data_IF_313278636476
#
_entry.id   IF_313278636476
#
_cell.length_a   1.000
_cell.length_b   1.000
_cell.length_c   1.000
_cell.angle_alpha   90.00
_cell.angle_beta   90.00
_cell.angle_gamma   90.00
#
_symmetry.space_group_name_H-M   'P 1'
#
loop_
_entity.id
_entity.type
_entity.pdbx_description
1 polymer ?
#
# COMPACT_ATOMS: atom_id res chain seq x y z
N UNK A 1 7.59 4.20 -16.76
CA UNK A 1 6.18 4.74 -15.82
C UNK A 1 6.91 5.11 -14.56
N UNK A 2 6.71 6.44 -14.10
CA UNK A 2 7.86 7.07 -12.78
C UNK A 2 7.41 6.01 -11.64
N UNK A 3 8.53 5.90 -10.63
CA UNK A 3 8.42 5.27 -9.90
C UNK A 3 8.37 5.71 -8.66
N UNK A 4 7.30 4.78 -8.09
CA UNK A 4 6.74 5.18 -6.75
C UNK A 4 7.94 6.13 -5.74
N UNK A 5 8.13 6.43 -5.13
CA UNK A 5 8.54 7.37 -3.77
C UNK A 5 8.87 6.06 -2.90
N UNK A 6 9.80 5.76 -2.50
CA UNK A 6 9.88 4.99 -1.31
C UNK A 6 10.32 6.29 0.14
N UNK A 7 9.24 5.86 0.99
CA UNK A 7 9.18 6.85 1.85
C UNK A 7 10.28 6.22 2.88
N UNK A 8 10.47 6.71 3.92
CA UNK A 8 11.80 5.76 4.50
C UNK A 8 12.50 7.00 5.91
N UNK A 9 12.48 6.46 7.58
CA UNK A 9 12.54 6.97 8.11
C UNK A 9 12.30 6.08 9.51
N UNK A 10 13.47 6.52 10.53
CA UNK A 10 13.47 5.22 11.48
C UNK A 10 12.29 5.15 12.18
N UNK A 11 12.27 3.74 12.34
CA UNK A 11 10.84 3.11 13.63
C UNK A 11 9.84 3.10 11.98
N UNK A 12 9.75 3.46 10.74
CA UNK A 12 8.97 3.18 9.70
C UNK A 12 8.87 1.98 9.84
N UNK A 13 7.26 1.51 9.83
CA UNK A 13 6.71 -0.22 10.10
C UNK A 13 6.57 -0.39 8.11
N UNK A 14 6.34 -1.42 7.43
CA UNK A 14 5.90 -1.97 6.04
C UNK A 14 5.34 -3.21 6.15
N UNK A 15 4.80 -3.37 4.82
CA UNK A 15 4.08 -4.27 4.29
C UNK A 15 5.40 -4.44 3.21
N UNK A 16 6.15 -5.69 2.92
CA UNK A 16 6.43 -6.26 2.00
C UNK A 16 5.74 -7.29 0.97
N UNK A 17 6.07 -7.16 0.10
CA UNK A 17 5.62 -8.05 -1.07
C UNK A 17 6.85 -7.99 -2.88
N UNK A 18 7.00 -9.42 -2.85
CA UNK A 18 8.29 -9.44 -3.88
C UNK A 18 7.60 -10.68 -4.73
N UNK A 19 7.64 -10.92 -5.87
CA UNK A 19 7.17 -11.41 -6.63
C UNK A 19 8.25 -12.36 -7.58
N UNK A 20 8.01 -13.19 -8.05
CA UNK A 20 8.84 -14.21 -8.84
C UNK A 20 8.47 -13.24 -10.54
N UNK A 21 9.65 -13.90 -11.72
CA UNK A 21 8.99 -13.15 -12.90
C UNK A 21 8.52 -14.44 -13.65
N UNK A 22 7.84 -13.44 -14.22
CA UNK A 22 6.66 -14.53 -15.17
C UNK A 22 5.65 -15.05 -14.32
N UNK A 23 5.31 -14.30 -13.22
CA UNK A 23 4.85 -14.97 -11.91
C UNK A 23 5.41 -16.76 -11.48
N UNK A 24 6.66 -17.32 -11.65
CA UNK A 24 7.30 -18.63 -11.72
C UNK A 24 7.67 -18.75 -10.19
N UNK A 25 7.75 -20.15 -10.04
CA UNK A 25 7.64 -19.91 -8.33
C UNK A 25 9.32 -19.51 -7.81
N UNK A 26 9.17 -18.54 -6.69
CA UNK A 26 10.14 -18.66 -5.89
C UNK A 26 11.23 -19.20 -5.62
N UNK A 27 10.02 -20.75 -5.23
CA UNK A 27 10.56 -21.41 -3.82
C UNK A 27 9.97 -22.73 -4.79
N UNK A 28 10.99 -23.65 -5.15
CA UNK A 28 10.67 -25.01 -6.12
C UNK A 28 10.30 -26.24 -4.76
N UNK A 29 11.08 -25.94 -4.03
CA UNK A 29 10.99 -26.75 -3.17
C UNK A 29 10.84 -26.45 -1.38
N UNK A 30 11.32 -27.18 -0.36
CA UNK A 30 11.09 -27.16 0.86
C UNK A 30 12.54 -26.33 1.65
N UNK A 31 13.86 -27.17 0.41
CA UNK A 31 14.82 -26.07 0.84
C UNK A 31 15.28 -24.97 0.62
N UNK A 32 14.86 -24.70 -0.75
CA UNK A 32 14.17 -23.11 -0.99
C UNK A 32 13.82 -22.16 0.16
N UNK A 33 12.85 -22.88 0.71
CA UNK A 33 12.08 -22.04 1.40
C UNK A 33 13.22 -22.12 2.96
N UNK A 34 13.56 -22.86 3.48
CA UNK A 34 14.57 -22.74 4.20
C UNK A 34 16.16 -21.84 4.27
N UNK A 35 16.57 -21.83 2.89
CA UNK A 35 17.32 -21.07 2.84
C UNK A 35 16.99 -19.45 2.82
N UNK A 36 16.03 -19.12 2.05
CA UNK A 36 15.31 -18.19 2.46
C UNK A 36 15.06 -17.51 3.56
N UNK A 37 14.69 -18.31 4.32
CA UNK A 37 14.54 -17.94 5.90
C UNK A 37 15.78 -17.85 6.45
N UNK A 38 16.80 -18.37 6.43
CA UNK A 38 18.44 -18.37 6.67
C UNK A 38 18.83 -17.12 6.20
N UNK A 39 18.69 -16.41 4.93
CA UNK A 39 19.38 -15.35 4.59
C UNK A 39 18.30 -14.29 5.00
N UNK A 40 16.64 -14.35 5.51
CA UNK A 40 16.22 -13.32 5.77
C UNK A 40 16.30 -13.10 7.03
N UNK A 41 16.98 -14.34 7.93
CA UNK A 41 17.19 -14.10 9.45
C UNK A 41 18.96 -13.40 9.20
N UNK A 42 19.65 -13.61 8.91
CA UNK A 42 20.94 -12.92 8.58
C UNK A 42 20.97 -11.19 8.11
N UNK A 43 19.86 -11.23 6.85
CA UNK A 43 19.64 -10.05 6.27
C UNK A 43 19.21 -8.83 7.98
N UNK A 44 18.32 -9.62 8.51
CA UNK A 44 17.59 -8.97 9.50
C UNK A 44 18.77 -8.58 10.93
N UNK A 45 19.36 -9.17 10.90
CA UNK A 45 20.38 -8.80 12.21
C UNK A 45 21.39 -7.96 11.29
N UNK A 46 21.77 -8.43 10.54
CA UNK A 46 23.28 -6.78 9.66
C UNK A 46 21.83 -5.89 9.89
N UNK A 47 21.23 -5.56 9.31
CA UNK A 47 20.45 -4.18 9.43
C UNK A 47 19.41 -3.88 10.21
N UNK A 48 19.30 -4.63 11.58
CA UNK A 48 18.84 -4.14 12.23
C UNK A 48 17.33 -3.83 12.71
N UNK A 49 16.74 -4.62 11.13
CA UNK A 49 15.84 -5.06 10.63
C UNK A 49 14.55 -5.79 11.57
N UNK A 50 13.45 -5.40 12.56
CA UNK A 50 12.28 -5.75 13.03
C UNK A 50 11.49 -6.82 12.03
N UNK A 51 11.19 -8.08 12.48
CA UNK A 51 10.04 -9.11 11.58
C UNK A 51 8.91 -9.40 12.38
N UNK A 52 7.47 -9.11 12.21
CA UNK A 52 7.05 -8.76 12.98
C UNK A 52 5.66 -10.02 12.19
N UNK A 53 5.57 -10.52 11.29
CA UNK A 53 5.17 -11.52 10.40
C UNK A 53 5.57 -11.96 9.04
N UNK A 54 5.39 -13.03 8.59
CA UNK A 54 5.35 -13.34 7.26
C UNK A 54 4.38 -14.54 6.54
N UNK A 55 4.96 -14.52 5.34
CA UNK A 55 4.07 -16.10 4.47
C UNK A 55 5.07 -15.80 3.31
N UNK A 56 5.51 -17.73 3.28
CA UNK A 56 5.91 -17.81 1.64
C UNK A 56 5.06 -18.53 0.93
N UNK A 57 4.25 -17.80 0.24
CA UNK A 57 4.24 -18.84 -1.21
C UNK A 57 4.71 -19.20 -2.11
N UNK A 58 4.14 -19.89 -3.05
CA UNK A 58 5.18 -20.62 -4.34
C UNK A 58 6.08 -19.53 -4.94
N UNK A 59 5.54 -18.58 -5.28
CA UNK A 59 5.58 -17.59 -6.20
C UNK A 59 5.91 -16.26 -5.73
N UNK A 60 5.70 -15.50 -4.85
CA UNK A 60 5.86 -14.69 -3.91
C UNK A 60 5.90 -14.87 -2.55
N UNK A 61 6.43 -13.31 -1.31
CA UNK A 61 6.65 -13.47 0.01
C UNK A 61 5.42 -12.11 0.47
N UNK A 62 5.20 -12.30 1.49
CA UNK A 62 4.54 -10.96 2.48
C UNK A 62 5.77 -11.17 3.56
N UNK A 63 6.06 -9.80 3.61
CA UNK A 63 6.89 -9.75 4.88
C UNK A 63 5.99 -8.41 5.61
N UNK A 64 5.83 -8.44 6.82
CA UNK A 64 5.94 -6.84 7.71
C UNK A 64 7.05 -7.08 8.72
N UNK A 65 7.29 -5.30 8.32
CA UNK A 65 8.99 -4.98 8.85
C UNK A 65 9.14 -3.83 9.28
N UNK A 66 10.06 -3.58 10.49
CA UNK A 66 9.94 -2.16 11.11
C UNK A 66 11.37 -1.91 10.77
N UNK A 67 11.97 -0.97 10.31
CA UNK A 67 13.25 -0.48 10.21
C UNK A 67 13.55 0.84 11.29
N UNK A 68 13.74 0.38 12.56
CA UNK A 68 14.01 1.53 13.41
C UNK A 68 15.32 2.06 13.12
N UNK A 69 16.10 1.86 12.06
CA UNK A 69 17.20 2.77 11.25
C UNK A 69 16.93 3.72 10.10
N UNK A 70 15.63 3.30 9.30
CA UNK A 70 15.04 3.89 8.60
C UNK A 70 15.39 3.07 6.95
N UNK A 71 16.02 2.20 6.98
CA UNK A 71 17.25 1.26 5.98
C UNK A 71 16.39 0.28 4.83
N UNK A 72 15.15 0.61 4.80
CA UNK A 72 14.58 -0.94 4.13
C UNK A 72 14.65 -0.86 3.09
N UNK A 73 15.76 0.01 1.73
CA UNK A 73 16.08 -0.61 0.54
C UNK A 73 17.56 -1.17 0.85
N UNK A 74 18.28 -0.56 1.98
CA UNK A 74 19.39 -1.31 1.67
C UNK A 74 19.61 -2.88 2.31
N UNK A 75 18.76 -3.01 3.50
CA UNK A 75 18.26 -4.65 3.70
C UNK A 75 17.39 -5.05 2.47
N UNK A 76 16.39 -4.80 1.84
CA UNK A 76 15.96 -5.37 0.56
C UNK A 76 16.54 -5.80 -0.91
N UNK A 77 17.55 -4.74 -0.84
CA UNK A 77 18.79 -4.81 -1.84
C UNK A 77 19.41 -6.16 -1.29
N UNK A 78 20.02 -5.74 -0.31
CA UNK A 78 21.05 -6.80 -0.18
C UNK A 78 19.96 -8.55 -0.18
N UNK A 79 18.96 -8.76 0.63
CA UNK A 79 18.17 -9.57 1.03
C UNK A 79 17.86 -10.45 -0.32
N UNK A 80 17.23 -9.37 -1.28
CA UNK A 80 17.24 -10.14 -2.38
C UNK A 80 17.89 -10.79 -3.39
N UNK A 81 18.66 -9.80 -2.83
CA UNK A 81 20.22 -10.37 -4.29
C UNK A 81 20.69 -11.68 -3.71
N UNK A 82 21.19 -11.93 -2.28
CA UNK A 82 22.22 -12.53 -1.76
C UNK A 82 20.68 -14.38 -1.98
N UNK A 83 19.72 -14.11 -2.24
CA UNK A 83 18.83 -14.89 -2.23
C UNK A 83 18.57 -14.98 -3.51
N UNK A 84 18.61 -14.70 -4.28
CA UNK A 84 18.74 -14.80 -6.38
C UNK A 84 19.63 -15.11 -6.59
N UNK A 85 21.00 -15.14 -5.83
CA UNK A 85 22.02 -15.71 -6.18
C UNK A 85 22.15 -17.36 -5.56
N UNK A 86 21.70 -17.51 -4.45
CA UNK A 86 21.49 -18.53 -3.57
C UNK A 86 20.79 -19.73 -4.49
N UNK A 87 19.63 -18.95 -5.12
CA UNK A 87 18.68 -19.77 -5.51
C UNK A 87 18.96 -20.63 -7.64
N UNK A 88 19.47 -19.12 -8.13
CA UNK A 88 20.35 -19.47 -9.21
C UNK A 88 21.43 -20.59 -9.30
N UNK A 89 22.08 -20.32 -8.11
CA UNK A 89 23.41 -21.27 -8.22
C UNK A 89 22.68 -22.78 -7.88
N UNK A 90 21.74 -23.12 -6.73
CA UNK A 90 21.12 -24.27 -6.66
C UNK A 90 20.06 -24.78 -7.97
N UNK A 91 19.69 -24.06 -8.64
CA UNK A 91 19.35 -23.99 -9.77
C UNK A 91 19.61 -24.42 -11.08
N UNK A 92 21.15 -24.09 -11.19
CA UNK A 92 21.77 -23.71 -12.61
C UNK A 92 21.22 -22.95 -13.20
N UNK A 93 20.26 -21.56 -12.71
CA UNK A 93 19.69 -20.81 -13.41
C UNK A 93 20.73 -19.48 -13.68
N UNK A 94 20.56 -18.78 -14.63
CA UNK A 94 21.05 -17.38 -14.91
C UNK A 94 20.16 -16.01 -14.93
N UNK A 95 20.24 -14.96 -14.47
CA UNK A 95 19.26 -13.39 -14.48
C UNK A 95 18.35 -13.48 -13.35
N UNK A 96 17.10 -12.85 -13.77
CA UNK A 96 16.33 -12.16 -12.67
C UNK A 96 15.55 -13.06 -12.22
N UNK A 97 15.30 -13.60 -10.75
CA UNK A 97 14.37 -14.34 -9.91
C UNK A 97 12.92 -13.80 -9.48
N UNK A 98 13.05 -12.68 -9.41
CA UNK A 98 11.45 -11.55 -9.11
C UNK A 98 11.84 -10.60 -10.96
N UNK A 99 10.21 -10.55 -10.46
CA UNK A 99 9.47 -9.45 -11.93
C UNK A 99 10.12 -8.09 -11.77
N UNK A 100 10.97 -7.30 -11.17
CA UNK A 100 11.32 -6.41 -10.65
C UNK A 100 11.94 -6.02 -9.22
N UNK A 101 11.74 -4.85 -8.19
CA UNK A 101 11.63 -4.31 -7.71
C UNK A 101 10.73 -4.88 -6.59
N UNK A 102 10.79 -4.95 -4.97
CA UNK A 102 10.25 -5.32 -4.26
C UNK A 102 8.99 -3.81 -4.00
N UNK A 103 7.54 -4.16 -3.73
CA UNK A 103 6.72 -3.74 -3.53
C UNK A 103 6.45 -3.35 -1.95
N UNK A 104 6.08 -2.08 -1.44
CA UNK A 104 6.12 -1.92 -0.09
C UNK A 104 5.25 -0.76 0.47
N UNK A 105 4.21 -1.04 1.55
CA UNK A 105 3.03 -0.16 1.87
C UNK A 105 3.33 0.20 3.13
N UNK A 106 3.95 1.18 3.41
CA UNK A 106 3.93 1.94 4.33
C UNK A 106 2.49 1.95 5.59
N UNK A 107 2.90 1.40 6.46
CA UNK A 107 1.93 1.24 7.68
C UNK A 107 1.74 2.18 8.67
N UNK A 108 1.18 2.40 9.31
CA UNK A 108 0.72 3.39 10.60
C UNK A 108 0.66 2.05 12.04
N UNK A 109 1.58 1.93 12.53
CA UNK A 109 1.89 0.91 13.47
C UNK A 109 0.65 1.30 14.17
N UNK A 110 0.13 1.93 15.46
CA UNK A 110 -0.35 1.68 16.50
C UNK A 110 -2.20 0.98 15.92
N UNK A 111 -2.92 1.73 14.68
CA UNK A 111 -3.86 1.42 14.20
C UNK A 111 -4.19 0.11 13.16
N UNK A 112 -2.77 -0.18 12.77
CA UNK A 112 -3.19 -1.43 11.66
C UNK A 112 -1.75 -2.30 12.05
N UNK A 113 -0.34 -2.50 12.82
CA UNK A 113 -0.13 -3.50 12.67
C UNK A 113 -0.25 -4.78 12.76
N UNK A 114 -1.90 -4.80 13.77
CA UNK A 114 -1.90 -6.52 13.76
C UNK A 114 -2.99 -6.69 12.91
N UNK A 115 -3.77 -5.75 12.47
CA UNK A 115 -4.40 -5.99 11.03
C UNK A 115 -3.89 -6.12 9.92
N UNK A 116 -2.53 -5.86 9.24
CA UNK A 116 -1.38 -5.87 8.63
C UNK A 116 -1.15 -7.71 8.93
N UNK A 117 -0.59 -8.18 9.77
CA UNK A 117 -0.10 -9.25 10.04
C UNK A 117 -1.62 -10.29 10.28
N UNK A 118 -2.56 -10.14 10.45
CA UNK A 118 -3.57 -11.09 9.90
C UNK A 118 -3.92 -11.31 8.60
N UNK A 119 -3.99 -9.93 7.99
CA UNK A 119 -4.37 -9.92 6.72
C UNK A 119 -2.59 -10.94 5.65
N UNK A 120 -1.45 -10.84 6.03
CA UNK A 120 -0.46 -11.59 5.48
C UNK A 120 -0.57 -12.67 6.20
N UNK A 121 -1.17 -13.31 7.34
CA UNK A 121 -1.68 -14.63 7.77
C UNK A 121 -2.92 -15.06 6.52
N UNK A 122 -3.60 -14.38 6.31
CA UNK A 122 -4.81 -15.14 5.47
C UNK A 122 -4.31 -15.67 4.18
N UNK A 123 -3.18 -15.07 3.22
CA UNK A 123 -2.70 -15.15 2.03
C UNK A 123 -3.25 -16.67 1.62
N UNK A 124 -2.80 -18.00 1.97
CA UNK A 124 -2.41 -19.10 1.79
C UNK A 124 -4.10 -19.63 1.23
N UNK A 125 -4.87 -18.91 1.60
CA UNK A 125 -6.45 -19.75 1.45
C UNK A 125 -6.99 -18.25 0.48
N UNK A 126 -6.50 -17.09 0.49
CA UNK A 126 -6.70 -16.44 -0.42
C UNK A 126 -6.65 -16.45 -2.20
N UNK A 127 -6.20 -17.51 -2.13
CA UNK A 127 -5.03 -17.69 -3.69
C UNK A 127 -5.73 -19.10 -4.40
N UNK A 128 -6.17 -19.43 -5.50
CA UNK A 128 -6.51 -20.75 -6.05
C UNK A 128 -7.83 -20.96 -5.37
N UNK A 129 -7.74 -22.55 -6.11
CA UNK A 129 -8.91 -23.14 -5.47
C UNK A 129 -9.05 -22.83 -3.57
N UNK A 130 -7.79 -22.71 -2.78
CA UNK A 130 -8.21 -22.62 -1.58
C UNK A 130 -9.48 -21.76 -1.23
N UNK A 131 -9.72 -20.88 -2.36
CA UNK A 131 -10.29 -19.33 -1.80
C UNK A 131 -12.14 -19.53 -1.95
N UNK A 132 -11.94 -21.15 -2.36
CA UNK A 132 -13.80 -21.61 -2.58
C UNK A 132 -14.10 -22.64 -1.28
N UNK A 133 -13.21 -22.91 -1.31
CA UNK A 133 -12.88 -23.97 -0.23
C UNK A 133 -13.77 -23.56 1.51
N UNK A 134 -14.62 -24.75 1.73
CA UNK A 134 -15.81 -24.09 3.59
C UNK A 134 -14.33 -23.47 4.28
N UNK A 135 -14.93 -22.30 5.07
CA UNK A 135 -13.76 -21.79 5.80
C UNK A 135 -13.32 -22.94 6.77
N UNK A 136 -13.82 -23.42 7.49
CA UNK A 136 -13.69 -24.45 8.30
C UNK A 136 -12.05 -25.34 7.62
N UNK A 137 -12.12 -25.99 6.07
CA UNK A 137 -10.70 -27.02 5.72
C UNK A 137 -9.84 -25.14 5.31
N UNK A 138 -9.88 -24.20 5.34
CA UNK A 138 -9.10 -22.85 4.80
C UNK A 138 -8.65 -22.73 6.28
N UNK A 139 -9.23 -22.49 7.42
CA UNK A 139 -8.65 -22.68 8.43
C UNK A 139 -7.66 -23.93 8.52
N UNK A 140 -7.97 -25.16 8.77
CA UNK A 140 -7.34 -26.01 8.70
C UNK A 140 -6.08 -26.56 7.63
N UNK A 141 -6.10 -25.32 6.76
CA UNK A 141 -4.72 -25.25 5.78
C UNK A 141 -4.04 -24.36 6.66
N UNK A 142 -4.43 -23.12 6.62
CA UNK A 142 -4.02 -21.80 7.36
C UNK A 142 -2.87 -22.72 9.17
N UNK A 143 -3.85 -23.19 9.81
CA UNK A 143 -3.04 -23.87 11.13
C UNK A 143 -2.11 -24.77 10.81
N UNK A 144 -2.13 -25.60 9.63
CA UNK A 144 -1.19 -26.41 9.06
C UNK A 144 0.08 -25.59 8.39
N UNK A 145 -0.04 -24.42 7.73
CA UNK A 145 1.16 -24.15 6.73
C UNK A 145 2.03 -23.27 7.36
N UNK A 146 2.92 -24.60 7.70
CA UNK A 146 4.55 -24.06 7.95
C UNK A 146 4.99 -23.34 7.60
N UNK A 147 4.95 -22.19 6.60
CA UNK A 147 5.79 -21.46 5.67
C UNK A 147 4.58 -20.13 6.26
N UNK A 148 4.65 -19.98 7.16
CA UNK A 148 4.16 -18.82 7.55
C UNK A 148 4.26 -18.74 9.36
N UNK A 149 4.09 -17.61 9.70
CA UNK A 149 4.54 -17.34 11.42
C UNK A 149 3.31 -17.50 12.00
N UNK A 150 1.99 -17.51 11.33
CA UNK A 150 0.30 -18.09 11.38
C UNK A 150 1.08 -18.69 12.95
N UNK A 151 1.62 -20.09 13.00
CA UNK A 151 1.33 -21.04 13.79
C UNK A 151 2.13 -20.95 15.01
N UNK A 152 2.78 -20.22 14.65
CA UNK A 152 4.02 -19.55 16.33
C UNK A 152 2.79 -18.37 16.68
N UNK A 153 1.94 -17.44 16.06
CA UNK A 153 1.20 -16.53 16.85
C UNK A 153 -0.23 -17.72 17.62
N UNK A 154 -0.42 -18.99 17.47
CA UNK A 154 -1.41 -19.71 17.99
C UNK A 154 -0.95 -20.54 18.89
N UNK A 155 0.62 -21.02 18.88
CA UNK A 155 1.02 -21.89 19.16
C UNK A 155 2.72 -21.70 19.91
N UNK A 156 3.32 -21.50 21.26
CA UNK A 156 4.59 -21.34 21.08
C UNK A 156 5.52 -22.23 21.06
N UNK A 157 4.85 -23.40 20.87
CA UNK A 157 6.25 -24.73 20.34
C UNK A 157 6.40 -24.45 18.89
N UNK A 158 5.41 -23.66 18.32
CA UNK A 158 5.86 -22.63 16.73
C UNK A 158 6.21 -21.41 16.33
N UNK A 159 7.36 -21.16 17.28
CA UNK A 159 7.53 -19.78 17.29
C UNK A 159 8.62 -20.20 16.31
N UNK A 160 8.99 -18.98 15.18
CA UNK A 160 9.72 -18.56 14.90
C UNK A 160 10.68 -17.88 15.05
N UNK A 161 12.18 -18.14 15.75
CA UNK A 161 13.57 -16.91 16.60
C UNK A 161 12.98 -15.54 15.66
N UNK A 162 13.28 -15.77 14.65
CA UNK A 162 13.26 -14.54 14.16
C UNK A 162 12.28 -13.73 13.88
N UNK A 163 11.08 -13.64 14.05
CA UNK A 163 10.21 -13.22 14.44
C UNK A 163 9.92 -12.99 16.00
N UNK A 164 9.62 -11.33 15.97
CA UNK A 164 8.87 -10.63 17.21
C UNK A 164 7.32 -10.39 17.24
N UNK A 165 6.98 -11.67 18.06
CA UNK A 165 5.37 -12.10 18.57
C UNK A 165 4.99 -10.69 19.31
N UNK A 166 5.39 -10.63 19.99
CA UNK A 166 4.93 -9.60 21.37
C UNK A 166 4.53 -7.86 20.61
N UNK A 167 5.03 -7.29 19.89
CA UNK A 167 4.02 -6.32 18.98
C UNK A 167 2.92 -6.68 18.64
N UNK A 168 2.65 -7.68 18.22
CA UNK A 168 1.06 -7.99 17.17
C UNK A 168 0.57 -8.38 18.49
N UNK A 169 0.50 -9.16 19.03
CA UNK A 169 0.15 -9.64 20.44
C UNK A 169 -0.48 -8.87 21.39
N UNK A 170 0.41 -7.43 21.44
CA UNK A 170 -0.03 -6.71 22.44
C UNK A 170 -1.52 -6.39 22.69
N UNK A 171 -2.03 -6.06 21.56
CA UNK A 171 -3.57 -5.69 21.16
C UNK A 171 -4.60 -6.69 21.40
N UNK A 172 -4.24 -8.04 21.64
CA UNK A 172 -4.72 -9.07 22.22
C UNK A 172 -4.56 -9.52 23.55
N UNK A 173 -3.44 -8.39 24.66
CA UNK A 173 -3.26 -8.76 25.83
C UNK A 173 -2.26 -9.65 26.09
N UNK A 174 -0.96 -9.27 25.04
CA UNK A 174 0.33 -9.66 24.81
C UNK A 174 0.04 -11.09 24.58
N UNK A 175 1.59 -11.41 24.92
CA UNK A 175 2.30 -12.75 23.98
C UNK A 175 1.92 -13.77 25.45
N UNK A 176 0.35 -14.03 25.41
CA UNK A 176 0.08 -14.68 26.59
C UNK A 176 -0.55 -16.17 25.62
N UNK A 177 -1.39 -17.09 26.51
CA UNK A 177 -1.96 -17.90 26.13
C UNK A 177 -3.61 -17.63 25.98
N UNK A 178 -4.00 -16.17 26.18
CA UNK A 178 -5.05 -15.98 26.44
C UNK A 178 -4.84 -14.86 25.09
N UNK A 179 -3.96 -14.26 24.78
CA UNK A 179 -3.95 -13.39 23.88
C UNK A 179 -3.75 -14.25 22.67
N UNK A 180 -2.93 -15.21 22.49
CA UNK A 180 -3.09 -16.15 21.52
C UNK A 180 -4.32 -16.66 21.22
N UNK A 181 -4.97 -17.30 22.03
CA UNK A 181 -6.40 -17.61 21.90
C UNK A 181 -7.06 -16.55 21.31
N UNK A 182 -7.05 -15.27 21.41
CA UNK A 182 -7.83 -13.66 21.31
C UNK A 182 -7.13 -13.78 19.41
N UNK A 183 -6.11 -13.71 19.48
CA UNK A 183 -5.72 -13.83 17.88
C UNK A 183 -6.00 -15.47 17.52
N UNK A 184 -6.22 -16.20 17.61
CA UNK A 184 -6.71 -17.46 16.85
C UNK A 184 -8.36 -16.95 16.55
N UNK A 185 -8.86 -16.74 17.30
CA UNK A 185 -10.34 -16.34 17.31
C UNK A 185 -10.22 -15.38 16.08
N UNK A 186 -9.75 -13.64 16.15
CA UNK A 186 -9.45 -12.76 15.01
C UNK A 186 -9.34 -13.43 14.22
N UNK A 187 -8.83 -14.54 13.60
CA UNK A 187 -8.58 -15.05 12.07
C UNK A 187 -9.26 -15.45 11.97
N UNK A 188 -10.16 -16.56 12.30
CA UNK A 188 -11.24 -16.95 12.35
C UNK A 188 -12.65 -15.97 11.82
N UNK A 189 -12.69 -15.32 12.69
CA UNK A 189 -13.47 -13.96 12.47
C UNK A 189 -13.02 -13.23 11.05
N UNK A 190 -11.94 -12.73 10.76
CA UNK A 190 -11.58 -11.95 9.59
C UNK A 190 -11.90 -12.95 8.21
N UNK A 191 -11.99 -14.29 8.41
CA UNK A 191 -11.62 -15.54 7.53
C UNK A 191 -13.17 -15.18 7.04
N UNK A 192 -14.29 -15.18 7.83
CA UNK A 192 -15.85 -15.37 7.87
C UNK A 192 -16.27 -14.30 7.03
N UNK A 193 -15.51 -12.87 7.90
CA UNK A 193 -16.28 -11.42 7.51
C UNK A 193 -15.56 -10.55 6.38
N UNK A 194 -14.73 -11.32 6.62
CA UNK A 194 -13.00 -10.87 5.42
C UNK A 194 -13.21 -9.15 6.14
N UNK A 195 -11.47 -9.10 5.82
CA UNK A 195 -10.64 -8.14 6.48
C UNK A 195 -10.42 -7.14 5.18
N UNK A 196 -11.15 -5.59 5.42
CA UNK A 196 -11.03 -4.36 4.35
C UNK A 196 -10.00 -3.79 4.60
N UNK A 197 -8.53 -4.31 4.67
CA UNK A 197 -7.16 -4.15 4.23
C UNK A 197 -6.76 -3.11 2.82
N UNK A 198 -7.70 -3.76 1.55
CA UNK A 198 -7.48 -3.09 0.45
C UNK A 198 -8.02 -1.41 0.27
N UNK A 199 -9.28 -1.22 1.23
CA UNK A 199 -9.96 -0.62 1.06
C UNK A 199 -9.30 0.48 1.68
N UNK A 200 -8.34 0.44 2.45
CA UNK A 200 -7.70 1.50 3.79
C UNK A 200 -6.12 1.86 3.10
N UNK A 201 -5.88 0.97 1.60
CA UNK A 201 -4.46 1.85 0.95
C UNK A 201 -4.80 2.82 -0.11
N UNK A 202 -4.39 4.05 0.43
CA UNK A 202 -4.21 4.94 0.01
C UNK A 202 -3.40 5.29 -0.84
N UNK A 203 -3.30 5.44 -2.01
CA UNK A 203 -1.96 6.20 -3.17
C UNK A 203 -0.89 4.76 -3.88
N UNK A 204 -1.63 3.90 -3.44
CA UNK A 204 -1.17 2.50 -3.58
C UNK A 204 0.10 1.93 -2.78
N UNK A 205 0.20 2.69 -1.53
CA UNK A 205 1.60 2.95 -0.93
C UNK A 205 1.52 3.02 0.29
N UNK A 206 0.19 3.56 1.11
CA UNK A 206 0.16 3.93 2.43
C UNK A 206 -1.38 3.36 3.44
N UNK A 207 -1.08 2.74 4.03
CA UNK A 207 -1.73 1.91 4.58
C UNK A 207 -2.16 2.86 6.43
N UNK A 208 -2.91 3.60 6.33
CA UNK A 208 -3.25 4.20 8.10
C UNK A 208 -4.23 5.04 7.59
N UNK A 209 -4.34 5.86 8.89
CA UNK A 209 -5.54 6.66 8.88
C UNK A 209 -5.38 8.17 8.34
N UNK A 210 -6.36 8.78 7.77
CA UNK A 210 -6.22 10.19 7.29
C UNK A 210 -5.56 11.10 8.05
N UNK A 211 -5.28 11.25 8.75
CA UNK A 211 -4.18 12.13 9.97
C UNK A 211 -2.74 11.26 8.96
N UNK A 212 -2.69 10.34 9.44
CA UNK A 212 -1.39 9.18 8.77
C UNK A 212 -0.86 10.09 7.68
N UNK A 213 -2.01 9.16 6.49
CA UNK A 213 -1.61 9.80 5.20
C UNK A 213 -1.61 11.48 4.93
N UNK A 214 -2.20 12.30 5.68
CA UNK A 214 -1.88 13.71 5.46
C UNK A 214 -0.03 14.02 6.05
N UNK A 215 -0.46 13.85 7.59
CA UNK A 215 1.07 14.08 8.23
C UNK A 215 2.43 13.49 6.44
N UNK A 216 2.42 12.05 6.16
CA UNK A 216 3.77 11.61 5.56
C UNK A 216 3.52 12.63 4.15
N UNK A 217 1.99 13.18 3.23
CA UNK A 217 2.32 13.70 2.52
C UNK A 217 3.20 14.94 2.61
N UNK A 218 2.68 15.56 3.75
CA UNK A 218 3.10 17.18 3.74
C UNK A 218 4.66 16.93 4.46
N UNK A 219 5.04 15.78 5.49
CA UNK A 219 6.35 16.04 5.56
C UNK A 219 7.12 15.38 4.30
N UNK A 220 6.81 13.99 3.93
CA UNK A 220 7.87 13.52 3.20
C UNK A 220 7.23 13.80 0.99
N UNK A 221 6.38 14.70 1.19
CA UNK A 221 5.54 14.83 -0.48
C UNK A 221 5.12 16.01 -1.06
N UNK A 222 5.82 17.61 -0.31
CA UNK A 222 5.97 18.60 -0.99
C UNK A 222 7.25 19.09 -0.80
N UNK A 223 7.80 19.99 -1.27
CA UNK A 223 7.03 20.56 -2.72
C UNK A 223 8.27 20.67 -3.70
N UNK A 224 9.58 19.70 -3.40
CA UNK A 224 10.54 19.81 -4.45
C UNK A 224 10.63 18.69 -5.37
N UNK A 225 9.90 17.84 -5.27
CA UNK A 225 10.53 16.38 -5.59
C UNK A 225 8.71 15.78 -6.67
N UNK A 226 7.90 17.11 -6.51
CA UNK A 226 6.76 16.85 -7.03
C UNK A 226 6.43 16.83 -8.98
N UNK A 227 7.14 16.90 -9.35
CA UNK A 227 7.16 16.98 -10.83
C UNK A 227 7.17 15.48 -11.73
N UNK A 228 7.50 14.33 -10.51
CA UNK A 228 7.77 13.50 -11.35
C UNK A 228 7.01 11.94 -10.77
N UNK A 229 5.90 12.13 -10.40
CA UNK A 229 5.25 11.06 -9.91
C UNK A 229 3.78 10.88 -10.15
N UNK A 230 3.08 10.37 -11.08
CA UNK A 230 1.60 9.70 -11.64
C UNK A 230 0.97 9.59 -10.21
N UNK A 231 1.41 8.66 -9.11
CA UNK A 231 0.77 8.62 -8.20
C UNK A 231 0.01 9.82 -6.85
N UNK A 232 1.19 10.34 -7.38
CA UNK A 232 0.36 12.34 -6.70
C UNK A 232 -0.23 12.60 -7.59
N UNK A 233 -0.34 12.83 -9.34
CA UNK A 233 -1.06 13.13 -9.75
C UNK A 233 -2.60 13.30 -9.68
N UNK A 234 -2.90 12.13 -9.27
CA UNK A 234 -4.21 11.46 -9.03
C UNK A 234 -4.72 11.70 -7.81
N UNK A 235 -3.43 11.59 -6.61
CA UNK A 235 -4.05 11.86 -5.49
C UNK A 235 -4.25 13.57 -5.38
N UNK A 236 -3.57 14.49 -6.36
CA UNK A 236 -3.53 15.62 -6.21
C UNK A 236 -5.03 16.36 -7.23
N UNK A 237 -5.33 15.83 -7.98
CA UNK A 237 -6.18 15.57 -8.79
C UNK A 237 -7.68 15.77 -7.98
N UNK A 238 -7.89 14.74 -7.09
CA UNK A 238 -8.58 14.19 -6.14
C UNK A 238 -8.94 15.73 -5.19
N UNK A 239 -7.71 15.98 -4.49
CA UNK A 239 -7.60 16.84 -3.74
C UNK A 239 -8.00 18.32 -3.79
N UNK A 240 -7.70 18.50 -4.88
CA UNK A 240 -8.17 20.36 -5.53
C UNK A 240 -9.10 19.84 -6.06
N UNK A 241 -9.76 18.96 -7.03
CA UNK A 241 -11.18 19.58 -7.35
C UNK A 241 -12.09 19.84 -5.94
N UNK A 242 -11.68 19.28 -4.74
CA UNK A 242 -12.65 19.63 -3.92
C UNK A 242 -12.23 20.63 -2.91
N UNK A 243 -10.62 21.13 -3.29
CA UNK A 243 -10.24 22.14 -2.13
C UNK A 243 -10.50 23.68 -3.16
N UNK A 244 -10.66 23.07 -4.78
CA UNK A 244 -10.78 24.33 -5.62
C UNK A 244 -12.71 24.34 -5.70
N UNK A 245 -13.10 23.67 -5.60
CA UNK A 245 -14.69 24.09 -5.46
C UNK A 245 -15.25 23.96 -4.16
N UNK A 246 -14.54 24.20 -3.10
CA UNK A 246 -14.50 24.65 -1.96
C UNK A 246 -14.09 26.22 -1.95
N UNK A 247 -13.09 26.28 -2.09
CA UNK A 247 -12.40 27.63 -2.31
C UNK A 247 -13.46 28.76 -3.06
N UNK A 248 -14.03 28.36 -4.47
CA UNK A 248 -14.73 28.59 -4.88
C UNK A 248 -16.09 29.39 -4.49
N UNK A 249 -16.69 27.97 -3.71
CA UNK A 249 -17.87 28.23 -2.88
C UNK A 249 -17.57 29.48 -1.62
N UNK A 250 -16.21 28.93 -0.97
CA UNK A 250 -16.20 30.32 0.01
C UNK A 250 -16.51 31.57 -0.63
N UNK A 251 -15.50 31.85 -1.82
CA UNK A 251 -15.07 32.93 -2.70
C UNK A 251 -16.75 33.72 -3.17
N UNK A 252 -17.35 33.10 -3.97
CA UNK A 252 -18.76 33.29 -4.41
C UNK A 252 -20.00 32.96 -3.62
N UNK A 253 -20.14 32.33 -2.47
CA UNK A 253 -21.37 31.89 -2.34
C UNK A 253 -21.85 30.60 -2.91
N UNK A 254 -21.33 30.11 -3.73
CA UNK A 254 -22.21 29.39 -4.57
C UNK A 254 -21.49 27.80 -4.79
N UNK A 255 -22.51 26.99 -4.53
CA UNK A 255 -22.30 25.46 -4.07
C UNK A 255 -22.29 24.80 -5.49
N UNK A 256 -21.40 23.48 -5.48
CA UNK A 256 -21.44 22.77 -6.42
C UNK A 256 -22.11 22.53 -7.19
N UNK A 257 -23.89 22.21 -7.01
CA UNK A 257 -24.53 21.95 -7.82
C UNK A 257 -24.65 23.21 -8.72
N UNK A 258 -24.51 24.81 -8.07
CA UNK A 258 -24.65 25.57 -9.09
C UNK A 258 -23.83 26.29 -9.80
N UNK A 259 -22.30 25.72 -9.37
CA UNK A 259 -21.00 26.09 -10.86
C UNK A 259 -21.80 25.00 -11.89
N UNK A 260 -22.16 23.63 -11.59
CA UNK A 260 -22.38 22.63 -12.26
C UNK A 260 -23.24 23.21 -13.31
N UNK A 261 -24.47 23.18 -12.67
CA UNK A 261 -26.40 23.49 -13.43
C UNK A 261 -25.49 25.37 -14.62
N UNK A 262 -25.02 25.73 -13.91
CA UNK A 262 -24.95 27.15 -15.05
C UNK A 262 -24.21 27.54 -16.50
N UNK A 263 -24.67 28.30 -17.05
CA UNK A 263 -23.72 28.73 -18.00
C UNK A 263 -23.16 30.21 -17.51
N UNK A 264 -21.72 30.17 -17.67
CA UNK A 264 -21.10 31.74 -17.69
C UNK A 264 -19.83 31.29 -16.49
N UNK A 265 -19.50 32.59 -16.15
CA UNK A 265 -18.16 33.22 -15.98
C UNK A 265 -17.47 32.05 -15.02
N UNK A 266 -18.20 31.95 -14.02
CA UNK A 266 -18.53 31.08 -12.81
C UNK A 266 -17.85 29.41 -12.96
N UNK A 267 -18.45 29.21 -13.88
CA UNK A 267 -18.27 27.99 -14.75
C UNK A 267 -17.12 27.49 -15.39
N UNK A 268 -16.73 28.72 -16.30
CA UNK A 268 -15.61 28.55 -17.20
C UNK A 268 -14.30 29.00 -15.72
N UNK A 269 -14.26 29.72 -14.64
CA UNK A 269 -13.86 29.65 -13.61
C UNK A 269 -13.26 28.45 -13.38
N UNK A 270 -14.67 27.75 -12.62
CA UNK A 270 -13.64 26.36 -12.10
C UNK A 270 -13.26 25.63 -13.24
N UNK A 271 -13.80 25.15 -14.35
CA UNK A 271 -12.75 24.60 -15.33
C UNK A 271 -11.67 25.05 -15.48
N UNK A 272 -11.27 26.33 -15.26
CA UNK A 272 -9.97 26.58 -15.54
C UNK A 272 -8.81 26.34 -14.68
N UNK A 273 -9.61 26.51 -13.21
CA UNK A 273 -8.51 26.28 -12.25
C UNK A 273 -8.78 24.63 -11.62
N UNK A 274 -9.59 23.91 -12.06
CA UNK A 274 -9.34 22.75 -12.04
C UNK A 274 -8.46 21.83 -13.02
N UNK A 275 -8.33 22.19 -14.29
CA UNK A 275 -7.02 22.40 -15.73
C UNK A 275 -5.62 22.85 -14.76
N UNK A 276 -5.64 24.19 -14.68
CA UNK A 276 -4.31 25.02 -14.26
C UNK A 276 -3.68 24.31 -12.96
N UNK A 277 -4.86 24.55 -11.70
CA UNK A 277 -4.27 24.14 -10.38
C UNK A 277 -4.75 22.91 -10.36
N UNK A 278 -5.73 22.26 -10.78
CA UNK A 278 -6.30 20.50 -10.46
C UNK A 278 -5.54 19.69 -11.78
N UNK A 279 -4.52 20.13 -12.26
CA UNK A 279 -4.25 19.04 -13.39
C UNK A 279 -5.28 18.29 -13.97
N UNK A 280 -6.52 18.26 -13.75
CA UNK A 280 -7.23 17.19 -14.63
C UNK A 280 -7.24 17.67 -16.28
N UNK A 281 -7.63 16.83 -16.92
CA UNK A 281 -7.80 16.53 -18.52
C UNK A 281 -9.13 17.09 -18.91
N UNK A 282 -9.25 17.53 -19.74
CA UNK A 282 -10.40 18.18 -20.27
C UNK A 282 -11.52 17.13 -20.47
N UNK A 283 -11.07 15.82 -20.38
CA UNK A 283 -12.52 14.91 -20.59
C UNK A 283 -12.80 14.71 -19.15
N UNK A 284 -11.88 14.88 -18.29
CA UNK A 284 -12.23 14.25 -16.92
C UNK A 284 -13.07 15.29 -16.20
N UNK A 285 -13.04 16.74 -16.21
CA UNK A 285 -13.40 18.20 -15.88
C UNK A 285 -15.03 17.90 -16.51
N UNK A 286 -14.71 17.69 -18.27
CA UNK A 286 -16.19 17.64 -19.03
C UNK A 286 -17.27 16.76 -18.38
N UNK A 287 -16.80 15.44 -17.51
CA UNK A 287 -17.62 14.23 -17.06
C UNK A 287 -18.23 14.80 -15.63
N UNK A 288 -16.95 15.56 -14.82
CA UNK A 288 -16.91 16.37 -13.59
C UNK A 288 -18.25 17.46 -14.16
N UNK A 289 -18.70 17.76 -14.77
CA UNK A 289 -19.14 19.54 -15.36
C UNK A 289 -20.23 18.85 -15.84
N UNK A 290 -20.71 17.68 -16.56
CA UNK A 290 -22.17 17.29 -17.44
C UNK A 290 -21.71 18.00 -18.18
N UNK A 291 -21.02 18.04 -19.37
CA UNK A 291 -20.20 18.40 -20.40
C UNK A 291 -19.52 18.02 -21.35
N UNK A 292 -19.52 18.36 -22.71
CA UNK A 292 -18.10 17.11 -23.69
C UNK A 292 -16.79 17.84 -23.13
N UNK A 293 -16.05 17.56 -23.46
CA UNK A 293 -14.49 17.37 -23.22
C UNK A 293 -14.17 19.15 -24.57
N UNK A 294 -15.01 19.43 -25.48
CA UNK A 294 -15.16 20.37 -26.13
C UNK A 294 -15.61 21.90 -25.86
N UNK A 295 -16.42 22.06 -24.78
CA UNK A 295 -16.94 22.88 -23.98
C UNK A 295 -16.07 23.47 -22.63
N UNK A 296 -15.44 22.14 -22.42
CA UNK A 296 -14.05 22.72 -21.18
C UNK A 296 -13.25 23.38 -21.83
N UNK A 297 -13.11 22.80 -22.76
CA UNK A 297 -11.88 23.21 -24.03
C UNK A 297 -12.19 25.07 -24.29
N UNK A 298 -13.16 25.14 -24.95
CA UNK A 298 -13.74 26.58 -25.30
C UNK A 298 -14.04 27.78 -24.19
N UNK A 299 -14.94 27.02 -23.09
CA UNK A 299 -15.07 27.84 -22.05
C UNK A 299 -13.89 28.37 -21.36
N UNK A 300 -12.76 27.30 -20.84
CA UNK A 300 -11.34 27.87 -20.77
C UNK A 300 -10.68 28.95 -21.31
N UNK A 301 -10.72 28.76 -22.65
CA UNK A 301 -10.33 29.59 -23.63
C UNK A 301 -10.94 31.25 -23.58
N UNK A 302 -12.32 30.88 -23.69
CA UNK A 302 -13.43 32.77 -22.69
C UNK A 302 -12.72 33.18 -21.89
N UNK A 303 -12.68 32.12 -20.36
CA UNK A 303 -12.55 32.95 -19.39
C UNK A 303 -11.63 33.36 -19.26
N UNK A 304 -10.02 32.99 -20.00
CA UNK A 304 -8.66 33.66 -20.43
C UNK A 304 -8.72 34.85 -21.20
N UNK A 305 -9.52 35.26 -22.00
CA UNK A 305 -9.39 36.17 -23.01
C UNK A 305 -10.46 37.33 -22.25
N UNK A 306 -11.19 37.12 -21.17
CA UNK A 306 -11.81 38.00 -20.26
C UNK A 306 -11.60 38.49 -19.13
N UNK A 307 -10.46 37.52 -18.48
CA UNK A 307 -9.08 37.96 -17.42
C UNK A 307 -8.59 38.94 -18.12
N UNK A 308 -8.08 38.84 -19.33
CA UNK A 308 -7.13 39.93 -19.85
C UNK A 308 -7.97 41.92 -19.80
N UNK A 309 -9.13 41.47 -19.75
CA UNK A 309 -10.71 42.53 -20.12
C UNK A 309 -10.92 43.39 -19.03
N UNK A 310 -10.93 41.96 -18.15
CA UNK A 310 -11.53 42.55 -16.60
C UNK A 310 -11.42 42.36 -15.36
N UNK A 311 -10.82 43.57 -14.70
CA UNK A 311 -9.83 43.60 -13.00
C UNK A 311 -10.60 42.77 -11.87
N UNK A 312 -12.00 42.82 -11.97
CA UNK A 312 -12.55 42.08 -10.61
C UNK A 312 -12.36 40.47 -10.93
N UNK A 313 -12.54 39.72 -12.42
CA UNK A 313 -12.21 38.14 -12.35
C UNK A 313 -10.63 38.15 -12.22
#
# INVERSE_FOLDING_TARGET
MARPLRIEYPGALYHVTNRGNERKPIFKDDIDRKEFLEILARSLAVYSVKLYSFVLMSNHFHLLVETPLGNLSQFMRHFNISYTSAFNRRHRRTGHLYQGRYKSFLVEEDAYLSMVSRYIHLNPVKIGSNRSKPVAEQLDILWKYKWSSLPGFVALKKRWLLVDYSAVLEEFGGDTSGGRTKYKKQIAADLAEGLPVKERIVGQSLLGSDNFVQRIKNTYLDAASSRELPALAEVRKYLAQDVILESLRKVTGKTREDIVNRTGPLRQMAMDLLYRSGGMKNPEIGKLMGVDYSTVSQGRKRFREQLGKDKEL
#
